data_IF_878893788909
#
_entry.id   IF_878893788909
#
_cell.length_a   1.000
_cell.length_b   1.000
_cell.length_c   1.000
_cell.angle_alpha   90.00
_cell.angle_beta   90.00
_cell.angle_gamma   90.00
#
_symmetry.space_group_name_H-M   'P 1'
#
loop_
_entity.id
_entity.type
_entity.pdbx_description
1 polymer ?
#
# COMPACT_ATOMS: atom_id res chain seq x y z
N UNK A 1 -6.29 -19.53 6.45
CA UNK A 1 -5.37 -18.57 6.86
C UNK A 1 -4.27 -18.86 8.18
N UNK A 2 -5.27 -19.91 8.62
CA UNK A 2 -4.59 -20.68 10.50
C UNK A 2 -3.42 -21.14 10.11
N UNK A 3 -2.40 -20.53 11.11
CA UNK A 3 -0.91 -21.03 11.12
C UNK A 3 -0.10 -20.95 10.02
N UNK A 4 -0.93 -19.66 9.01
CA UNK A 4 0.40 -18.94 7.99
C UNK A 4 0.63 -17.44 8.54
N UNK A 5 2.01 -17.27 8.41
CA UNK A 5 2.78 -15.75 8.41
C UNK A 5 2.55 -15.07 7.59
N UNK A 6 2.13 -14.09 7.82
CA UNK A 6 1.41 -12.28 7.10
C UNK A 6 2.91 -11.09 7.19
N UNK A 7 3.48 -11.20 6.10
CA UNK A 7 4.14 -10.19 6.81
C UNK A 7 3.59 -8.62 6.52
N UNK A 8 4.19 -7.43 7.25
CA UNK A 8 3.93 -6.00 6.82
C UNK A 8 4.62 -5.48 7.29
N UNK A 9 5.07 -3.83 6.94
CA UNK A 9 5.69 -2.56 6.63
C UNK A 9 5.37 -2.19 8.48
N UNK A 10 6.28 -2.36 9.68
CA UNK A 10 5.81 -1.82 11.04
C UNK A 10 5.82 -0.51 10.89
N UNK A 11 4.87 -0.02 11.28
CA UNK A 11 4.47 1.55 11.98
C UNK A 11 3.75 2.03 10.83
N UNK A 12 2.75 1.05 10.12
CA UNK A 12 1.73 1.96 8.49
C UNK A 12 0.54 1.18 9.26
N UNK A 13 -0.54 2.21 8.21
CA UNK A 13 -2.07 2.10 8.74
C UNK A 13 -2.33 0.73 8.44
N UNK A 14 -1.58 0.09 7.23
CA UNK A 14 -1.38 -1.32 7.18
C UNK A 14 -1.40 -2.44 8.23
N UNK A 15 -0.09 -2.33 9.29
CA UNK A 15 0.00 -3.02 10.26
C UNK A 15 -1.06 -2.98 11.76
N UNK A 16 -1.56 -1.28 11.75
CA UNK A 16 -2.95 -1.27 12.79
C UNK A 16 -3.89 -1.94 12.23
N UNK A 17 -4.38 -2.18 10.75
CA UNK A 17 -5.29 -2.94 10.18
C UNK A 17 -5.30 -3.78 10.62
N UNK A 18 -4.31 -4.56 10.26
CA UNK A 18 -3.85 -6.06 10.61
C UNK A 18 -4.40 -6.94 11.87
N UNK A 19 -3.85 -6.06 12.93
CA UNK A 19 -3.73 -6.14 14.41
C UNK A 19 -5.38 -5.87 14.99
N UNK A 20 -6.01 -5.17 14.06
CA UNK A 20 -7.61 -4.64 14.86
C UNK A 20 -8.22 -5.57 14.15
N UNK A 21 -8.11 -5.82 13.28
CA UNK A 21 -9.26 -6.77 12.50
C UNK A 21 -8.79 -8.48 12.09
N UNK A 22 -7.83 -8.87 12.32
CA UNK A 22 -7.30 -10.36 11.89
C UNK A 22 -6.47 -10.75 12.80
N UNK A 23 -6.32 -10.65 14.26
CA UNK A 23 -5.87 -10.83 15.24
C UNK A 23 -6.15 -12.81 15.39
N UNK A 24 -4.95 -12.91 16.07
CA UNK A 24 -4.81 -14.76 15.90
C UNK A 24 -5.62 -15.31 14.99
N UNK A 25 -6.19 -14.63 13.56
CA UNK A 25 -6.40 -15.43 12.33
C UNK A 25 -5.07 -16.09 11.61
N UNK A 26 -4.04 -15.21 11.73
CA UNK A 26 -2.94 -16.12 11.52
C UNK A 26 -1.41 -15.22 12.30
N UNK A 27 -0.34 -15.36 11.79
CA UNK A 27 0.79 -15.10 12.59
C UNK A 27 0.94 -13.49 11.75
N UNK A 28 1.01 -13.12 12.86
CA UNK A 28 1.40 -11.12 11.90
C UNK A 28 2.83 -10.98 12.05
N UNK A 29 3.76 -10.79 11.07
CA UNK A 29 5.14 -10.92 11.30
C UNK A 29 5.44 -8.87 10.57
N UNK A 30 6.07 -8.59 11.36
CA UNK A 30 6.60 -7.14 11.39
C UNK A 30 7.53 -6.94 11.05
N UNK A 31 7.68 -5.98 9.72
CA UNK A 31 9.61 -5.72 9.26
C UNK A 31 9.59 -4.36 8.76
N UNK A 32 10.82 -3.36 9.28
CA UNK A 32 11.27 -2.44 9.46
C UNK A 32 11.58 -2.21 7.69
N UNK A 33 12.15 -2.80 7.52
CA UNK A 33 12.74 -2.74 5.53
C UNK A 33 12.09 -3.29 5.04
N UNK A 34 11.50 -3.10 3.91
CA UNK A 34 10.72 -3.29 2.55
C UNK A 34 11.85 -4.69 1.92
N UNK A 35 13.05 -4.72 1.62
CA UNK A 35 13.92 -5.50 0.78
C UNK A 35 13.62 -6.82 1.63
N UNK A 36 13.84 -6.88 3.16
CA UNK A 36 13.56 -8.00 3.69
C UNK A 36 12.37 -8.82 4.05
N UNK A 37 11.13 -7.89 4.10
CA UNK A 37 10.31 -8.44 3.46
C UNK A 37 9.95 -9.46 2.44
N UNK A 38 10.45 -8.57 1.28
CA UNK A 38 10.11 -9.40 -0.12
C UNK A 38 11.18 -10.60 -0.28
N UNK A 39 12.85 -10.56 0.13
CA UNK A 39 13.34 -11.52 0.72
C UNK A 39 12.37 -12.45 0.99
N UNK A 40 11.98 -12.08 2.28
CA UNK A 40 11.48 -13.30 3.31
C UNK A 40 10.13 -13.94 2.75
N UNK A 41 9.49 -13.23 1.65
CA UNK A 41 8.30 -13.91 0.98
C UNK A 41 8.71 -14.94 -0.06
N UNK A 42 10.24 -13.97 -0.89
CA UNK A 42 10.75 -15.43 -2.13
C UNK A 42 10.97 -16.45 -0.99
N UNK A 43 11.28 -16.72 -0.30
CA UNK A 43 12.40 -17.20 0.75
C UNK A 43 10.80 -18.19 1.10
N UNK A 44 9.74 -17.80 1.41
CA UNK A 44 8.92 -18.80 2.01
C UNK A 44 8.73 -19.22 3.63
N UNK A 45 9.43 -17.87 3.93
CA UNK A 45 10.17 -17.19 5.65
C UNK A 45 8.06 -16.25 6.04
N UNK A 46 7.61 -16.14 5.11
CA UNK A 46 6.45 -15.27 5.19
C UNK A 46 5.61 -16.08 4.42
N UNK A 47 4.02 -16.64 4.10
CA UNK A 47 3.50 -17.14 3.39
C UNK A 47 2.32 -16.18 2.78
N UNK A 48 2.43 -15.11 2.87
CA UNK A 48 1.74 -13.80 2.28
C UNK A 48 2.11 -12.35 2.93
N UNK A 49 2.14 -11.54 1.99
CA UNK A 49 1.81 -10.05 2.65
C UNK A 49 1.38 -9.21 2.80
N UNK A 50 0.90 -7.82 3.43
CA UNK A 50 -0.13 -7.00 3.42
C UNK A 50 0.28 -5.83 3.37
N UNK A 51 0.09 -5.61 2.23
CA UNK A 51 1.07 -4.30 1.54
C UNK A 51 -0.25 -2.98 0.86
N UNK A 52 0.31 -1.80 0.34
CA UNK A 52 -0.88 -0.99 -0.55
C UNK A 52 -0.79 -1.89 -1.83
N UNK A 53 -2.30 -1.72 -2.28
CA UNK A 53 -2.64 -2.29 -3.59
C UNK A 53 -1.99 -2.11 -4.67
N UNK A 54 -1.53 -0.55 -5.35
CA UNK A 54 -0.65 -0.26 -6.09
C UNK A 54 1.01 -0.53 -6.01
N UNK A 55 1.12 -0.85 -5.15
CA UNK A 55 2.57 -1.61 -4.45
C UNK A 55 2.42 -3.06 -4.67
N UNK A 56 1.28 -3.65 -4.42
CA UNK A 56 1.53 -5.14 -4.35
C UNK A 56 1.17 -5.45 -5.72
N UNK A 57 0.45 -4.44 -7.19
CA UNK A 57 0.53 -4.57 -8.16
C UNK A 57 1.64 -4.51 -9.13
N UNK A 58 2.31 -3.46 -8.59
CA UNK A 58 4.09 -3.17 -9.01
C UNK A 58 4.74 -4.26 -8.75
N UNK A 59 4.85 -5.09 -7.96
CA UNK A 59 5.69 -6.48 -7.02
C UNK A 59 5.40 -7.27 -7.99
N UNK A 60 3.99 -7.57 -8.63
CA UNK A 60 3.74 -8.44 -9.06
C UNK A 60 4.25 -8.42 -10.87
N UNK A 61 3.91 -7.35 -11.36
CA UNK A 61 4.77 -6.47 -12.49
C UNK A 61 6.12 -7.18 -12.74
N UNK A 62 6.73 -6.57 -11.46
CA UNK A 62 8.40 -6.98 -11.07
C UNK A 62 8.66 -8.10 -10.92
N UNK A 63 8.29 -9.52 -10.14
CA UNK A 63 7.98 -10.53 -10.47
C UNK A 63 6.81 -11.50 -10.59
N UNK A 64 6.48 -11.75 -11.41
CA UNK A 64 4.78 -12.79 -11.66
C UNK A 64 5.39 -13.75 -11.42
N UNK A 65 6.93 -14.43 -11.68
CA UNK A 65 7.38 -15.82 -11.00
C UNK A 65 7.26 -16.59 -9.82
N UNK A 66 6.59 -15.27 -8.78
CA UNK A 66 6.59 -15.78 -7.31
C UNK A 66 6.17 -14.73 -6.43
N UNK A 67 5.27 -13.62 -7.08
CA UNK A 67 4.23 -12.84 -6.38
C UNK A 67 3.37 -12.69 -7.09
N UNK A 68 1.46 -12.95 -6.80
CA UNK A 68 0.56 -12.55 -7.01
C UNK A 68 -0.25 -11.98 -6.33
N UNK A 69 -0.74 -10.99 -7.07
CA UNK A 69 -1.71 -10.36 -6.05
C UNK A 69 -2.85 -10.62 -6.07
N UNK A 70 -3.87 -10.30 -4.72
CA UNK A 70 -5.06 -10.63 -4.80
C UNK A 70 -6.25 -10.09 -5.43
N UNK A 71 -7.09 -10.67 -6.06
CA UNK A 71 -7.89 -9.48 -7.33
C UNK A 71 -9.33 -8.92 -6.23
N UNK A 72 -9.56 -8.65 -5.23
CA UNK A 72 -10.57 -8.53 -4.46
C UNK A 72 -9.42 -7.41 -3.22
N UNK A 73 -9.09 -6.59 -3.48
CA UNK A 73 -8.31 -5.45 -2.47
C UNK A 73 -9.13 -5.51 -1.33
N UNK A 74 -8.41 -5.32 -0.57
CA UNK A 74 -9.18 -4.64 1.26
C UNK A 74 -8.85 -3.20 1.47
N UNK A 75 -10.16 -2.01 1.62
CA UNK A 75 -10.21 -1.35 1.29
C UNK A 75 -9.54 -0.71 3.31
N UNK A 76 -9.11 -0.19 3.18
CA UNK A 76 -7.72 0.58 4.13
C UNK A 76 -8.15 1.81 4.49
N UNK A 77 -8.68 2.47 5.53
CA UNK A 77 -8.59 3.86 5.40
C UNK A 77 -9.33 4.80 4.53
N UNK A 78 -8.78 5.69 4.21
CA UNK A 78 -9.66 6.44 3.35
C UNK A 78 -9.10 7.25 1.83
N UNK A 79 -8.04 6.62 1.34
CA UNK A 79 -6.89 7.24 0.86
C UNK A 79 -5.96 7.83 1.33
N UNK A 80 -5.01 8.38 0.35
CA UNK A 80 -3.42 8.62 0.16
C UNK A 80 -4.25 10.43 0.11
N UNK A 81 -3.18 11.08 1.03
CA UNK A 81 -3.23 12.53 1.67
C UNK A 81 -1.70 13.08 1.82
N UNK A 82 -1.91 14.33 1.53
CA UNK A 82 -0.58 14.87 2.04
C UNK A 82 -0.93 15.81 3.05
N UNK A 83 -0.02 15.03 4.21
CA UNK A 83 0.06 15.48 5.64
C UNK A 83 0.30 16.62 6.19
N UNK A 84 0.24 17.57 6.47
CA UNK A 84 0.76 18.41 7.53
C UNK A 84 0.32 19.02 9.14
N UNK A 85 1.26 20.21 9.57
CA UNK A 85 1.08 20.07 11.09
C UNK A 85 -0.78 21.17 10.87
N UNK A 86 -1.41 21.21 12.05
CA UNK A 86 -2.66 21.73 11.96
C UNK A 86 -2.37 23.04 11.67
N UNK A 87 -1.49 23.61 12.29
CA UNK A 87 -0.94 25.31 11.97
C UNK A 87 -0.67 25.65 10.11
N UNK A 88 -0.98 24.70 9.39
CA UNK A 88 -0.31 24.96 8.09
C UNK A 88 -2.11 24.64 7.27
N UNK A 89 -2.82 25.09 7.68
CA UNK A 89 -4.31 25.17 7.22
C UNK A 89 -4.24 25.63 5.76
N UNK A 90 -3.77 27.03 5.69
CA UNK A 90 -3.70 28.11 4.79
C UNK A 90 -2.96 27.16 3.56
N UNK A 91 -1.90 26.44 3.78
CA UNK A 91 -1.14 25.81 2.95
C UNK A 91 -1.85 24.76 2.47
N UNK A 92 -2.45 23.88 3.42
CA UNK A 92 -3.36 22.83 2.70
C UNK A 92 -4.25 22.94 1.69
N UNK A 93 -5.25 24.36 2.11
CA UNK A 93 -5.91 24.78 1.38
C UNK A 93 -5.60 24.97 -0.08
N UNK A 94 -4.73 25.69 -0.03
CA UNK A 94 -3.96 25.86 -1.42
C UNK A 94 -3.62 24.77 -1.95
N UNK A 95 -2.63 23.53 -1.78
CA UNK A 95 -2.67 22.42 -2.06
C UNK A 95 -3.68 21.99 -2.23
N UNK A 96 -4.97 21.65 -1.39
CA UNK A 96 -6.09 21.09 -2.32
C UNK A 96 -6.82 21.64 -3.60
N UNK A 97 -6.63 22.94 -3.30
CA UNK A 97 -6.79 23.68 -4.55
C UNK A 97 -6.05 23.32 -6.14
N UNK A 98 -5.21 22.84 -6.18
CA UNK A 98 -3.77 22.93 -7.03
C UNK A 98 -4.47 20.79 -7.69
N UNK A 99 -4.80 20.38 -6.40
CA UNK A 99 -5.20 18.99 -6.93
C UNK A 99 -6.50 19.08 -7.80
N UNK A 100 -7.49 20.00 -7.00
CA UNK A 100 -8.52 20.31 -7.89
C UNK A 100 -8.71 20.45 -9.52
N UNK A 101 -7.70 21.65 -9.43
CA UNK A 101 -6.97 21.98 -10.77
C UNK A 101 -6.70 20.81 -11.69
N UNK A 102 -5.79 20.37 -11.35
CA UNK A 102 -4.73 18.88 -11.86
C UNK A 102 -6.29 17.67 -12.41
N UNK A 103 -6.93 17.65 -11.22
CA UNK A 103 -8.43 16.42 -11.79
C UNK A 103 -8.91 17.35 -12.49
N UNK A 104 -9.43 18.46 -12.62
CA UNK A 104 -10.10 19.47 -13.84
C UNK A 104 -9.31 19.18 -15.27
N UNK A 105 -8.23 19.15 -15.26
CA UNK A 105 -7.72 19.60 -16.36
C UNK A 105 -6.75 18.29 -17.32
N UNK A 106 -7.08 17.49 -16.35
CA UNK A 106 -6.53 15.98 -16.97
C UNK A 106 -5.24 15.41 -16.55
N UNK A 107 -4.17 16.55 -16.06
CA UNK A 107 -2.69 16.56 -15.54
C UNK A 107 -2.76 15.17 -14.39
N UNK A 108 -3.55 14.94 -13.85
CA UNK A 108 -3.64 14.48 -12.58
C UNK A 108 -3.95 12.86 -13.40
N UNK A 109 -5.09 12.43 -14.12
CA UNK A 109 -5.22 11.35 -15.27
C UNK A 109 -3.96 10.95 -15.88
N UNK A 110 -3.18 11.91 -16.46
CA UNK A 110 -2.04 11.99 -17.15
C UNK A 110 -0.94 10.96 -16.27
N UNK A 111 -0.81 11.59 -15.48
CA UNK A 111 0.42 11.62 -13.93
C UNK A 111 0.27 10.15 -13.56
N UNK A 112 -1.23 9.56 -13.42
CA UNK A 112 -1.39 8.69 -13.08
C UNK A 112 -1.16 7.25 -13.88
N UNK A 113 -1.65 7.25 -15.38
CA UNK A 113 -1.45 6.87 -16.15
C UNK A 113 0.17 6.16 -16.84
N UNK A 114 0.62 7.39 -17.00
CA UNK A 114 2.21 7.24 -17.50
C UNK A 114 2.91 6.41 -15.81
N UNK A 115 2.70 6.81 -14.54
CA UNK A 115 3.02 5.96 -13.32
C UNK A 115 2.51 4.54 -13.11
N UNK A 116 1.56 4.15 -13.21
CA UNK A 116 0.94 2.98 -13.10
C UNK A 116 0.52 2.16 -14.90
N UNK A 117 1.29 2.62 -15.50
CA UNK A 117 1.18 1.86 -16.86
C UNK A 117 1.23 0.34 -17.05
N UNK A 118 2.07 -0.15 -15.38
CA UNK A 118 1.78 -1.59 -15.47
C UNK A 118 0.71 -2.01 -14.91
N UNK A 119 -0.47 -1.44 -14.87
CA UNK A 119 -1.59 -2.45 -14.28
C UNK A 119 -2.61 -2.29 -15.53
N UNK A 120 -2.77 -3.32 -16.37
CA UNK A 120 -3.18 -4.16 -17.60
C UNK A 120 -4.40 -4.33 -16.68
#
# INVERSE_FOLDING_TARGET
MQNKRVGVLQGRGYHNYLYQNFLDKFTIITYKNPRKLLTDLRNGTVDAIFANYLSVLYLEHQYPTYIKALREPINVGNGLGIAALPDNQRQVDQINNIILQLESDGTFIKLYNYNFEFID
#
